data_IF_655928581211
#
_entry.id   IF_655928581211
#
_cell.length_a   1.000
_cell.length_b   1.000
_cell.length_c   1.000
_cell.angle_alpha   90.00
_cell.angle_beta   90.00
_cell.angle_gamma   90.00
#
_symmetry.space_group_name_H-M   'P 1'
#
loop_
_entity.id
_entity.type
_entity.pdbx_description
1 polymer ?
#
# COMPACT_ATOMS: atom_id res chain seq x y z
N UNK A 1 -28.95 16.19 -17.79
CA UNK A 1 -28.35 16.04 -17.04
C UNK A 1 -26.60 15.80 -17.36
N UNK A 2 -25.98 16.75 -17.66
CA UNK A 2 -24.82 16.82 -18.27
C UNK A 2 -23.79 16.77 -17.26
N UNK A 3 -23.06 15.26 -17.34
CA UNK A 3 -22.18 15.29 -16.56
C UNK A 3 -20.74 16.19 -16.40
N UNK A 4 -20.28 17.16 -15.44
CA UNK A 4 -19.06 18.31 -15.49
C UNK A 4 -18.35 16.98 -15.23
N UNK A 5 -17.60 17.47 -16.62
CA UNK A 5 -16.15 16.88 -16.90
C UNK A 5 -15.34 18.12 -16.32
N UNK A 6 -14.67 17.25 -15.28
CA UNK A 6 -13.27 18.11 -14.49
C UNK A 6 -12.06 18.19 -15.62
N UNK A 7 -12.06 19.14 -16.37
CA UNK A 7 -10.94 19.05 -17.01
C UNK A 7 -9.35 19.87 -15.91
N UNK A 8 -8.63 18.42 -15.83
CA UNK A 8 -6.90 19.03 -15.17
C UNK A 8 -7.01 20.35 -15.69
N UNK A 9 -5.84 21.06 -15.50
CA UNK A 9 -5.42 22.56 -15.69
C UNK A 9 -4.85 22.13 -17.05
N UNK A 10 -4.70 22.00 -18.63
CA UNK A 10 -4.22 21.87 -19.54
C UNK A 10 -2.38 22.71 -19.77
N UNK A 11 -1.48 21.78 -19.17
CA UNK A 11 0.14 22.28 -19.49
C UNK A 11 0.67 21.47 -18.27
N UNK A 12 0.21 21.20 -17.31
CA UNK A 12 0.90 20.61 -16.35
C UNK A 12 1.42 19.35 -16.72
N UNK A 13 2.59 18.55 -17.01
CA UNK A 13 2.70 17.13 -17.63
C UNK A 13 2.31 16.01 -16.27
N UNK A 14 1.32 15.00 -16.38
CA UNK A 14 0.99 14.32 -15.76
C UNK A 14 2.08 13.69 -14.48
N UNK A 15 1.28 13.63 -13.13
CA UNK A 15 1.87 13.49 -12.45
C UNK A 15 2.32 11.88 -12.14
N UNK A 16 3.86 11.44 -11.83
CA UNK A 16 4.14 10.71 -11.62
C UNK A 16 4.15 9.94 -9.90
N UNK A 17 3.97 8.84 -10.04
CA UNK A 17 4.07 8.48 -8.92
C UNK A 17 4.49 6.81 -8.57
N UNK A 18 5.37 6.38 -7.72
CA UNK A 18 6.04 5.16 -7.69
C UNK A 18 5.56 4.29 -6.73
N UNK A 19 5.13 3.26 -6.66
CA UNK A 19 4.35 2.40 -5.36
C UNK A 19 5.30 1.23 -5.20
N UNK A 20 6.19 1.64 -3.90
CA UNK A 20 6.76 -0.03 -3.76
C UNK A 20 6.28 -0.56 -2.98
N UNK A 21 6.34 -2.21 -3.21
CA UNK A 21 5.64 -3.24 -2.24
C UNK A 21 7.04 -4.25 -1.50
N UNK A 22 6.54 -4.09 0.00
CA UNK A 22 7.57 -4.80 0.56
C UNK A 22 6.24 -6.30 1.18
N UNK A 23 7.17 -7.46 0.66
CA UNK A 23 6.93 -8.54 0.67
C UNK A 23 6.26 -9.41 1.26
N UNK A 24 5.12 -8.63 2.07
CA UNK A 24 4.42 -9.26 3.46
C UNK A 24 2.96 -8.92 3.77
N UNK A 25 2.01 -8.73 2.59
CA UNK A 25 0.86 -9.05 3.24
C UNK A 25 -0.11 -9.38 1.95
N UNK A 26 -1.34 -10.23 1.37
CA UNK A 26 -1.70 -10.29 0.35
C UNK A 26 -3.05 -8.98 0.29
N UNK A 27 -3.49 -8.10 1.50
CA UNK A 27 -3.89 -7.12 1.30
C UNK A 27 -3.55 -5.90 1.27
N UNK A 28 -2.14 -6.35 1.79
CA UNK A 28 -1.12 -5.01 1.22
C UNK A 28 -1.21 -5.03 -0.31
N UNK A 29 -1.24 -5.57 -1.19
CA UNK A 29 -0.88 -6.20 -3.05
C UNK A 29 -2.36 -5.59 -3.22
N UNK A 30 -3.23 -6.12 -2.56
CA UNK A 30 -4.73 -6.12 -3.27
C UNK A 30 -5.16 -4.61 -3.22
N UNK A 31 -4.79 -3.98 -2.06
CA UNK A 31 -5.02 -2.42 -1.90
C UNK A 31 -4.30 -1.52 -2.89
N UNK A 32 -3.07 -2.11 -2.90
CA UNK A 32 -2.66 -1.22 -3.94
C UNK A 32 -2.59 -1.45 -5.42
N UNK A 33 -3.37 -2.33 -6.04
CA UNK A 33 -4.04 -2.72 -7.21
C UNK A 33 -4.63 -1.44 -7.46
N UNK A 34 -6.12 -1.24 -6.29
CA UNK A 34 -7.37 -0.83 -6.11
C UNK A 34 -6.88 0.50 -6.15
N UNK A 35 -5.87 1.46 -5.52
CA UNK A 35 -5.13 2.87 -5.48
C UNK A 35 -4.70 2.56 -6.90
N UNK A 36 -3.96 1.89 -7.25
CA UNK A 36 -3.01 2.32 -8.98
C UNK A 36 -4.21 2.44 -9.65
N UNK A 37 -5.02 1.63 -9.83
CA UNK A 37 -5.92 1.97 -10.60
C UNK A 37 -7.44 3.13 -10.75
N UNK A 38 -7.31 3.68 -8.98
CA UNK A 38 -7.79 4.83 -8.96
C UNK A 38 -7.02 6.33 -9.72
N UNK A 39 -5.52 6.25 -9.31
CA UNK A 39 -4.69 7.17 -9.56
C UNK A 39 -4.32 7.10 -11.08
N UNK A 40 -4.45 6.26 -11.97
CA UNK A 40 -4.14 6.15 -12.98
C UNK A 40 -5.71 6.82 -14.01
N UNK A 41 -6.76 6.12 -13.28
CA UNK A 41 -8.13 7.04 -13.86
C UNK A 41 -7.99 8.20 -13.41
N UNK A 42 -7.23 8.65 -12.88
CA UNK A 42 -7.01 10.16 -12.64
C UNK A 42 -5.98 11.21 -13.40
N UNK A 43 -5.60 10.18 -14.06
CA UNK A 43 -4.33 10.67 -15.02
C UNK A 43 -2.81 10.47 -14.32
N UNK A 44 -2.82 9.69 -13.01
CA UNK A 44 -1.55 9.48 -12.91
C UNK A 44 -1.10 8.84 -13.64
N UNK A 45 0.78 8.85 -13.53
CA UNK A 45 1.41 8.21 -14.04
C UNK A 45 2.23 7.58 -13.00
N UNK A 46 1.71 6.04 -13.29
CA UNK A 46 1.91 5.15 -11.80
C UNK A 46 3.14 3.93 -11.95
N UNK A 47 3.75 3.85 -11.66
CA UNK A 47 4.79 2.85 -11.85
C UNK A 47 5.12 1.83 -10.29
N UNK A 48 4.41 0.52 -10.81
CA UNK A 48 4.67 -0.19 -9.60
C UNK A 48 5.85 -1.10 -9.25
N UNK A 49 6.64 -0.74 -8.31
CA UNK A 49 8.16 -1.79 -8.08
C UNK A 49 7.60 -3.27 -7.21
N UNK A 50 7.62 -4.02 -7.68
CA UNK A 50 7.15 -5.20 -6.88
C UNK A 50 8.06 -6.39 -7.58
N UNK A 51 8.27 -7.55 -7.34
CA UNK A 51 8.58 -8.64 -7.39
C UNK A 51 7.02 -9.33 -8.28
N UNK A 52 8.11 -9.77 -9.79
CA UNK A 52 7.63 -10.52 -10.87
C UNK A 52 5.95 -11.57 -10.37
N UNK A 53 6.23 -12.10 -9.24
CA UNK A 53 5.16 -13.01 -8.61
C UNK A 53 3.63 -11.97 -8.22
N UNK A 54 4.41 -10.88 -7.69
CA UNK A 54 3.27 -10.06 -6.75
C UNK A 54 2.17 -9.50 -8.35
N UNK A 55 3.15 -9.28 -9.54
CA UNK A 55 2.30 -8.43 -10.30
C UNK A 55 1.71 -9.83 -11.36
N UNK A 56 2.11 -10.97 -11.18
CA UNK A 56 1.36 -12.05 -11.67
C UNK A 56 0.24 -12.46 -11.19
N UNK A 57 0.16 -12.30 -9.42
CA UNK A 57 -1.19 -12.27 -8.52
C UNK A 57 -1.82 -11.08 -8.48
N UNK A 58 -1.63 -10.21 -8.79
CA UNK A 58 -2.40 -8.54 -8.71
C UNK A 58 -2.75 -8.17 -9.59
N UNK A 59 -2.12 -8.26 -11.29
CA UNK A 59 -2.20 -7.83 -12.23
C UNK A 59 -2.09 -6.00 -12.10
N UNK A 60 -0.48 -5.69 -11.93
CA UNK A 60 -0.77 -4.25 -11.76
C UNK A 60 -0.45 -3.35 -13.06
N UNK A 61 -0.04 -3.89 -13.97
CA UNK A 61 0.05 -3.77 -15.25
C UNK A 61 -1.76 -3.30 -15.95
N UNK A 62 -2.33 -4.52 -15.83
CA UNK A 62 -3.74 -4.52 -15.94
C UNK A 62 -4.53 -3.45 -15.49
N UNK A 63 -3.94 -2.31 -14.57
CA UNK A 63 -4.60 -1.23 -13.96
C UNK A 63 -4.42 -0.60 -15.08
N UNK A 64 -3.11 -0.37 -16.08
CA UNK A 64 -2.39 0.95 -16.75
C UNK A 64 -1.11 1.18 -15.82
N UNK A 65 -0.71 0.71 -15.42
CA UNK A 65 0.83 1.26 -14.19
C UNK A 65 1.57 0.45 -15.23
N UNK A 66 2.64 1.09 -15.45
CA UNK A 66 4.25 0.47 -15.55
C UNK A 66 4.43 -0.45 -14.41
N UNK A 67 5.12 -1.70 -14.51
CA UNK A 67 5.74 -2.69 -13.88
C UNK A 67 6.84 -2.62 -13.90
N UNK A 68 8.14 -2.09 -12.81
CA UNK A 68 9.08 -3.08 -12.89
C UNK A 68 9.81 -3.70 -11.73
N UNK A 69 10.06 -4.75 -12.29
CA UNK A 69 10.83 -6.18 -11.61
C UNK A 69 11.48 -5.86 -10.46
N UNK A 70 11.39 -5.49 -8.55
CA UNK A 70 12.72 -4.81 -7.70
C UNK A 70 12.73 -6.38 -6.86
N UNK A 71 12.98 -6.96 -6.94
CA UNK A 71 13.55 -8.56 -5.81
C UNK A 71 12.88 -7.86 -4.41
N UNK A 72 12.95 -8.73 -3.60
CA UNK A 72 12.63 -8.53 -2.02
C UNK A 72 13.69 -8.24 -1.11
N UNK A 73 14.90 -7.52 -1.77
CA UNK A 73 16.46 -7.65 -1.19
C UNK A 73 17.04 -5.90 -0.99
N UNK A 74 17.35 -6.18 0.07
CA UNK A 74 18.14 -4.95 0.05
C UNK A 74 19.78 -4.73 -0.15
N UNK A 75 19.98 -5.64 -1.06
CA UNK A 75 21.53 -5.46 -1.87
C UNK A 75 21.49 -4.36 -2.43
N UNK A 76 22.86 -3.77 -2.94
CA UNK A 76 23.19 -2.94 -3.59
C UNK A 76 22.05 -2.98 -5.44
N UNK A 77 22.20 -4.04 -6.24
CA UNK A 77 21.58 -3.93 -6.93
C UNK A 77 20.45 -3.76 -7.01
N UNK A 78 19.78 -4.33 -6.40
CA UNK A 78 18.01 -3.98 -5.94
C UNK A 78 17.95 -2.64 -5.71
N UNK A 79 18.45 -2.25 -4.99
CA UNK A 79 18.46 -0.95 -4.29
C UNK A 79 18.56 0.10 -5.68
N UNK A 80 20.08 -0.07 -6.09
CA UNK A 80 19.79 0.63 -7.38
C UNK A 80 19.21 0.74 -8.31
N UNK A 81 18.17 -0.47 -9.06
CA UNK A 81 17.28 -1.06 -9.51
C UNK A 81 15.79 0.06 -8.80
N UNK A 82 15.65 -0.02 -7.70
CA UNK A 82 14.34 0.86 -7.41
C UNK A 82 14.78 2.18 -7.21
N UNK A 83 16.35 2.76 -7.75
CA UNK A 83 16.66 3.94 -7.57
C UNK A 83 16.23 4.25 -9.01
N UNK A 84 16.94 3.93 -9.93
CA UNK A 84 16.77 4.26 -11.13
C UNK A 84 14.88 4.05 -11.58
N UNK A 85 14.40 3.13 -10.94
CA UNK A 85 12.69 3.18 -11.13
C UNK A 85 11.65 4.85 -10.59
N UNK A 86 12.59 5.27 -9.57
CA UNK A 86 12.28 6.51 -8.84
C UNK A 86 12.85 7.56 -9.86
N UNK A 87 13.33 8.13 -10.46
CA UNK A 87 13.78 9.14 -11.03
C UNK A 87 12.49 9.88 -11.54
N UNK A 88 12.92 10.95 -11.45
CA UNK A 88 11.66 11.60 -11.99
C UNK A 88 10.51 11.64 -11.54
N UNK A 89 10.46 10.72 -10.39
CA UNK A 89 9.03 10.48 -9.25
C UNK A 89 8.76 11.67 -8.62
N UNK A 90 7.57 12.49 -8.67
CA UNK A 90 6.91 13.14 -8.09
C UNK A 90 6.88 12.99 -6.57
N UNK A 91 6.25 11.73 -6.01
CA UNK A 91 6.29 10.81 -4.88
C UNK A 91 6.52 9.90 -5.03
N UNK A 92 7.21 9.17 -4.38
CA UNK A 92 7.25 7.49 -3.69
C UNK A 92 6.28 7.25 -2.29
N UNK A 93 5.98 6.27 -2.93
CA UNK A 93 4.85 5.65 -1.80
C UNK A 93 4.99 3.97 -1.63
N UNK A 94 5.73 3.99 -0.49
CA UNK A 94 6.21 2.82 -0.02
C UNK A 94 5.11 1.64 1.34
N UNK A 95 4.52 0.50 0.86
CA UNK A 95 3.59 0.08 1.50
C UNK A 95 4.91 -1.43 2.50
N UNK A 96 4.44 -0.91 3.82
CA UNK A 96 5.24 -1.85 4.56
C UNK A 96 6.60 -1.70 4.56
N UNK A 97 7.07 -1.78 6.35
CA UNK A 97 8.80 -1.26 6.76
C UNK A 97 9.77 -1.42 5.96
N UNK A 98 9.71 -2.68 5.03
CA UNK A 98 10.91 -3.40 4.51
C UNK A 98 11.26 -2.38 3.38
N UNK A 99 9.99 -2.33 2.63
CA UNK A 99 9.60 -1.73 1.46
C UNK A 99 9.97 0.11 1.53
N UNK A 100 9.88 0.40 2.54
CA UNK A 100 10.22 1.87 3.04
C UNK A 100 11.33 2.03 3.29
N UNK A 101 12.07 1.34 3.93
CA UNK A 101 13.55 1.30 4.22
C UNK A 101 14.24 1.09 3.10
N UNK A 102 14.14 0.22 2.08
CA UNK A 102 14.13 0.35 0.33
C UNK A 102 14.37 1.54 -0.01
N UNK A 103 13.32 2.10 -0.17
CA UNK A 103 13.07 3.56 -0.63
C UNK A 103 13.62 4.88 0.02
N UNK A 104 13.76 4.76 1.55
CA UNK A 104 14.85 4.95 1.80
C UNK A 104 16.05 5.23 1.10
N UNK A 105 16.47 4.07 1.26
CA UNK A 105 18.31 4.15 0.77
C UNK A 105 18.01 4.38 -0.91
N UNK A 106 17.01 3.78 -1.65
CA UNK A 106 17.17 4.41 -3.21
C UNK A 106 16.75 6.02 -3.14
N UNK A 107 16.05 6.86 -2.13
CA UNK A 107 15.86 7.92 -2.43
C UNK A 107 17.17 8.71 -1.76
N UNK A 108 18.31 8.13 -1.28
CA UNK A 108 19.39 8.75 -0.73
C UNK A 108 19.78 10.26 -1.31
N UNK A 109 20.20 11.07 -1.14
CA UNK A 109 20.36 12.79 -1.63
C UNK A 109 19.50 12.98 -2.68
N UNK A 110 18.40 12.48 -2.69
CA UNK A 110 16.92 13.47 -3.68
C UNK A 110 16.15 13.52 -2.50
N UNK A 111 15.64 14.89 -3.56
CA UNK A 111 14.55 15.95 -2.44
C UNK A 111 12.99 15.01 -2.95
N UNK A 112 12.84 13.97 -3.53
CA UNK A 112 11.56 13.56 -3.98
C UNK A 112 10.78 13.02 -2.52
N UNK A 113 9.84 13.29 -2.22
CA UNK A 113 9.05 13.26 -0.84
C UNK A 113 8.79 11.45 -0.91
N UNK A 114 8.64 10.87 0.60
CA UNK A 114 8.88 9.49 0.27
C UNK A 114 7.43 9.69 1.02
N UNK A 115 6.34 8.83 0.93
CA UNK A 115 4.90 8.62 1.94
C UNK A 115 4.84 7.07 2.00
N UNK A 116 4.87 6.68 3.56
CA UNK A 116 5.32 5.74 3.53
C UNK A 116 3.37 4.99 4.18
N UNK A 117 3.10 3.73 4.13
CA UNK A 117 2.39 3.08 4.55
C UNK A 117 2.45 1.89 5.71
N UNK A 118 2.12 1.87 7.10
CA UNK A 118 2.57 1.09 7.76
C UNK A 118 0.84 -0.06 8.08
N UNK A 119 0.90 -1.08 8.02
CA UNK A 119 -0.12 -1.94 7.83
C UNK A 119 0.04 -2.87 9.23
N UNK A 120 0.38 -2.81 9.48
CA UNK A 120 1.06 -4.01 11.03
C UNK A 120 2.14 -3.43 12.35
N UNK A 121 1.47 -4.15 13.12
CA UNK A 121 2.98 -4.03 14.22
C UNK A 121 4.08 -5.54 13.59
N UNK A 122 4.54 -5.37 13.40
CA UNK A 122 6.07 -6.48 13.40
C UNK A 122 6.40 -6.63 14.91
N UNK A 123 5.90 -7.72 15.24
CA UNK A 123 6.55 -8.42 16.53
C UNK A 123 7.38 -8.77 16.53
N UNK A 124 8.98 -8.96 17.12
CA UNK A 124 9.61 -9.64 16.90
C UNK A 124 10.38 -9.32 18.31
N UNK A 125 11.31 -10.25 18.68
CA UNK A 125 11.62 -10.24 20.17
C UNK A 125 13.65 -10.08 20.15
N UNK A 126 14.24 -10.08 21.62
CA UNK A 126 15.45 -9.80 21.19
C UNK A 126 16.23 -9.09 19.99
N UNK A 127 17.64 -9.31 19.95
CA UNK A 127 18.16 -8.39 19.00
C UNK A 127 17.21 -8.33 17.72
N UNK A 128 16.71 -9.18 17.46
CA UNK A 128 15.73 -8.51 15.91
C UNK A 128 14.77 -7.43 16.06
N UNK A 129 14.40 -7.41 17.05
CA UNK A 129 13.57 -6.40 17.94
C UNK A 129 14.18 -4.64 17.64
N UNK A 130 15.39 -4.83 17.84
CA UNK A 130 16.27 -3.77 17.88
C UNK A 130 16.50 -3.51 17.23
N UNK A 131 16.97 -4.17 15.78
CA UNK A 131 16.53 -3.90 14.18
C UNK A 131 15.73 -3.61 13.91
N UNK A 132 14.96 -3.79 14.23
CA UNK A 132 13.57 -3.33 13.46
C UNK A 132 12.70 -2.17 13.85
N UNK A 133 13.30 -1.83 15.72
CA UNK A 133 12.75 -0.52 16.19
C UNK A 133 13.90 0.66 15.30
N UNK A 134 15.50 0.23 15.11
CA UNK A 134 16.13 1.28 14.36
C UNK A 134 15.63 1.48 12.85
N UNK A 135 15.42 0.54 12.40
CA UNK A 135 14.69 0.59 10.41
C UNK A 135 13.59 1.39 10.77
N UNK A 136 12.61 1.16 11.63
CA UNK A 136 11.43 1.95 11.81
C UNK A 136 11.50 3.90 12.23
N UNK A 137 13.06 3.48 13.05
CA UNK A 137 12.66 4.97 13.56
C UNK A 137 13.31 5.76 12.33
N UNK A 138 14.75 4.63 11.70
CA UNK A 138 14.88 6.13 10.25
C UNK A 138 14.22 5.93 9.28
N UNK A 139 12.74 5.20 9.03
CA UNK A 139 11.58 5.17 8.03
C UNK A 139 11.07 6.32 8.96
N UNK A 140 10.71 6.34 9.62
CA UNK A 140 9.67 7.35 10.32
C UNK A 140 10.01 8.77 9.73
N UNK A 141 11.47 9.43 10.24
CA UNK A 141 12.50 10.28 10.24
C UNK A 141 12.42 10.46 9.13
N UNK A 142 12.49 9.95 7.75
CA UNK A 142 13.10 9.59 6.61
C UNK A 142 11.55 10.12 5.75
N UNK A 143 10.36 9.90 6.42
CA UNK A 143 9.71 9.85 5.33
C UNK A 143 8.51 11.11 5.40
N UNK A 144 8.14 12.02 4.31
CA UNK A 144 7.32 13.36 4.28
C UNK A 144 6.44 13.08 4.82
N UNK A 145 5.52 12.12 4.77
CA UNK A 145 4.48 11.46 5.70
C UNK A 145 3.79 10.08 6.06
N UNK A 146 3.93 9.46 7.32
CA UNK A 146 3.62 8.56 7.73
C UNK A 146 2.16 8.20 7.74
N UNK A 147 1.18 7.56 6.96
CA UNK A 147 0.01 6.42 6.92
C UNK A 147 -0.05 5.60 7.90
N UNK A 148 -0.67 5.41 8.92
CA UNK A 148 -1.33 3.95 10.07
C UNK A 148 -2.44 4.26 9.41
N UNK A 149 -2.82 2.68 9.43
CA UNK A 149 -4.87 2.22 8.86
C UNK A 149 -4.90 2.48 10.39
N UNK A 150 -4.43 2.31 11.92
CA UNK A 150 -4.88 2.74 13.04
C UNK A 150 -4.25 3.93 14.25
N UNK A 151 -4.94 4.75 14.60
CA UNK A 151 -4.57 5.49 15.48
C UNK A 151 -3.67 4.62 16.36
N UNK A 152 -3.45 3.86 16.68
CA UNK A 152 -2.39 3.01 17.43
C UNK A 152 -0.86 3.35 16.82
N UNK A 153 -0.66 2.95 14.97
CA UNK A 153 -0.27 3.43 14.78
C UNK A 153 0.29 4.53 14.08
N UNK A 154 -0.39 5.59 14.23
CA UNK A 154 -0.14 7.23 13.55
C UNK A 154 0.89 7.15 15.13
N UNK A 155 0.06 6.85 16.15
CA UNK A 155 0.80 7.50 17.82
C UNK A 155 1.98 6.89 17.58
N UNK A 156 2.63 5.19 17.31
CA UNK A 156 3.69 4.42 17.41
C UNK A 156 4.71 5.97 16.18
N UNK A 157 4.27 6.03 15.03
CA UNK A 157 4.85 7.10 14.02
C UNK A 157 5.58 7.78 14.53
N UNK A 158 4.56 8.69 15.61
CA UNK A 158 5.16 10.00 15.88
C UNK A 158 6.46 9.98 17.31
N UNK A 159 6.04 8.99 17.89
CA UNK A 159 6.93 8.02 18.92
C UNK A 159 8.25 8.08 18.07
N UNK A 160 8.31 7.06 16.68
CA UNK A 160 9.48 6.76 16.44
C UNK A 160 9.87 7.75 16.00
N UNK A 161 9.33 9.38 15.70
CA UNK A 161 9.93 10.23 15.33
C UNK A 161 9.41 10.95 13.68
N UNK A 162 7.94 10.20 13.27
CA UNK A 162 7.75 10.99 11.81
C UNK A 162 7.51 12.18 12.40
N UNK A 163 7.38 12.93 11.02
CA UNK A 163 7.40 14.80 11.24
C UNK A 163 5.48 14.85 10.86
N UNK A 164 5.55 14.11 9.86
CA UNK A 164 4.11 14.05 9.70
C UNK A 164 3.44 12.44 9.90
N UNK A 165 2.65 12.20 10.93
CA UNK A 165 1.79 11.18 10.48
C UNK A 165 -0.09 11.13 10.27
N UNK A 166 -0.64 10.50 9.23
CA UNK A 166 -1.74 10.88 9.70
C UNK A 166 -2.54 9.33 9.24
N UNK A 167 -3.69 9.17 10.00
CA UNK A 167 -4.53 8.17 9.64
C UNK A 167 -4.81 8.14 8.44
N UNK A 168 -4.91 6.86 7.52
CA UNK A 168 -5.04 6.93 6.45
C UNK A 168 -6.40 5.87 6.46
N UNK A 169 -7.23 6.13 5.46
CA UNK A 169 -8.76 5.56 5.56
C UNK A 169 -8.40 4.63 4.69
N UNK A 170 -7.71 3.22 4.89
CA UNK A 170 -7.93 2.02 3.83
C UNK A 170 -8.91 1.44 3.68
N UNK A 171 -10.04 2.11 2.65
CA UNK A 171 -10.94 1.29 2.17
C UNK A 171 -10.20 -0.31 2.39
N UNK A 172 -11.02 -0.93 3.49
CA UNK A 172 -11.35 -2.33 3.54
C UNK A 172 -11.63 -3.05 1.95
N UNK A 173 -11.70 -3.81 1.07
CA UNK A 173 -11.98 -4.41 0.12
C UNK A 173 -13.56 -4.76 0.65
N UNK A 174 -14.06 -4.34 0.22
CA UNK A 174 -15.78 -4.76 0.35
C UNK A 174 -15.93 -6.05 0.47
N UNK A 175 -15.86 -6.40 2.20
CA UNK A 175 -16.32 -7.56 3.12
C UNK A 175 -17.68 -8.22 1.68
N UNK A 176 -16.78 -8.98 1.18
CA UNK A 176 -17.74 -9.49 0.56
C UNK A 176 -19.40 -10.41 0.83
N UNK A 177 -20.26 -9.84 0.89
CA UNK A 177 -21.79 -10.03 1.14
C UNK A 177 -21.81 -11.65 0.73
N UNK A 178 -22.28 -12.15 1.60
CA UNK A 178 -22.23 -13.75 1.28
C UNK A 178 -23.24 -13.47 0.45
N UNK A 179 -23.37 -14.05 -1.14
CA UNK A 179 -24.44 -14.34 -1.63
C UNK A 179 -25.56 -14.58 -0.77
N UNK A 180 -27.24 -14.05 -1.08
CA UNK A 180 -28.09 -14.44 -0.14
C UNK A 180 -28.26 -16.38 -0.38
N UNK A 181 -28.41 -17.18 0.22
CA UNK A 181 -28.43 -18.44 -0.63
C UNK A 181 -29.59 -18.58 -1.28
N UNK A 182 -30.07 -19.49 -1.88
CA UNK A 182 -31.16 -19.48 -2.53
C UNK A 182 -32.31 -20.02 -1.47
N UNK A 183 -33.53 -19.35 -1.22
CA UNK A 183 -34.33 -19.67 -0.50
C UNK A 183 -34.69 -21.61 -0.84
N UNK A 184 -34.19 -22.05 -0.13
CA UNK A 184 -34.74 -23.54 0.31
C UNK A 184 -36.26 -23.64 1.44
N UNK A 185 -36.97 -23.87 0.29
CA UNK A 185 -39.21 -23.49 0.76
C UNK A 185 -39.29 -24.79 2.02
N UNK A 186 -38.27 -25.24 2.04
CA UNK A 186 -38.75 -26.66 2.79
C UNK A 186 -38.67 -26.33 4.80
N UNK A 187 -38.04 -25.49 5.46
CA UNK A 187 -38.19 -24.91 6.26
C UNK A 187 -39.66 -24.48 7.38
N UNK A 188 -40.62 -25.43 6.38
CA UNK A 188 -41.83 -24.84 7.12
C UNK A 188 -42.89 -26.63 7.31
N UNK A 189 -41.81 -27.03 7.99
CA UNK A 189 -42.64 -28.67 8.60
C UNK A 189 -43.00 -28.38 10.29
N UNK A 190 -44.23 -28.04 10.63
CA UNK A 190 -44.68 -27.68 12.08
C UNK A 190 -44.68 -28.83 13.29
N UNK A 191 -43.66 -28.63 14.15
CA UNK A 191 -43.54 -29.73 15.28
C UNK A 191 -44.94 -28.98 15.88
N UNK A 192 -45.90 -30.02 15.70
CA UNK A 192 -47.20 -30.30 16.68
C UNK A 192 -46.97 -31.61 17.78
N UNK A 193 -46.68 -30.94 18.92
CA UNK A 193 -46.94 -32.08 20.46
C UNK A 193 -46.32 -33.13 20.17
N UNK A 194 -46.14 -33.39 21.83
CA UNK A 194 -46.64 -34.27 23.08
C UNK A 194 -46.10 -34.18 24.01
N UNK A 195 -47.07 -34.12 25.54
CA UNK A 195 -47.17 -34.06 26.75
C UNK A 195 -46.47 -35.36 27.18
N UNK A 196 -45.84 -35.21 28.58
CA UNK A 196 -46.10 -36.17 29.54
C UNK A 196 -45.41 -35.00 30.97
#
# INVERSE_FOLDING_TARGET
MSPLSSNAPHGRPPLRTVQVLGGGNAGGSAHVRSLTAGLVARGVRVTVCAPVEADRTYDFAGTGAGHIHVPRSSDPASVGALRAACTDADVVHAHGLHASFRAVLALGGRTTPLVVTWHDRTYAEGARAHLLRLLERRVARAATVVLGTSPDLVDRARRTGARDARLAAVTLPGRTRPAPAPDDPDRLRPKARAEL
#
